data_IF_058469737884
#
_entry.id   IF_058469737884
#
_cell.length_a   1.000
_cell.length_b   1.000
_cell.length_c   1.000
_cell.angle_alpha   90.00
_cell.angle_beta   90.00
_cell.angle_gamma   90.00
#
_symmetry.space_group_name_H-M   'P 1'
#
loop_
_entity.id
_entity.type
_entity.pdbx_description
1 polymer ?
#
# COMPACT_ATOMS: atom_id res chain seq x y z
N UNK A 1 7.36 9.10 -14.78
CA UNK A 1 6.62 8.44 -13.53
C UNK A 1 6.63 8.94 -12.42
N UNK A 2 7.79 8.50 -11.51
CA UNK A 2 8.50 8.93 -10.35
C UNK A 2 8.00 9.94 -9.56
N UNK A 3 8.09 11.52 -10.37
CA UNK A 3 8.06 12.57 -9.86
C UNK A 3 6.42 13.28 -9.49
N UNK A 4 5.30 12.19 -10.86
CA UNK A 4 3.58 12.49 -10.41
C UNK A 4 3.40 11.53 -9.16
N UNK A 5 3.94 10.70 -8.83
CA UNK A 5 3.54 9.84 -8.20
C UNK A 5 3.73 10.40 -6.55
N UNK A 6 5.16 10.85 -6.41
CA UNK A 6 5.80 12.28 -4.97
C UNK A 6 4.38 12.99 -5.07
N UNK A 7 4.35 13.95 -6.10
CA UNK A 7 3.08 14.72 -6.10
C UNK A 7 1.91 14.80 -5.66
N UNK A 8 1.32 13.25 -5.66
CA UNK A 8 0.29 12.78 -5.67
C UNK A 8 0.10 12.77 -3.95
N UNK A 9 1.52 11.33 -3.49
CA UNK A 9 1.37 10.96 -2.03
C UNK A 9 1.61 12.23 -1.31
N UNK A 10 2.38 13.50 -1.82
CA UNK A 10 2.26 14.40 -1.07
C UNK A 10 0.96 15.43 -0.58
N UNK A 11 0.48 15.22 -1.73
CA UNK A 11 -1.60 15.63 -1.65
C UNK A 11 -2.62 15.58 -0.84
N UNK A 12 -1.70 13.81 -1.04
CA UNK A 12 -2.41 13.12 0.17
C UNK A 12 -2.21 13.06 1.75
N UNK A 13 -1.35 13.57 1.84
CA UNK A 13 -0.79 13.33 3.50
C UNK A 13 -1.90 13.82 4.54
N UNK A 14 -2.03 13.36 5.76
CA UNK A 14 -2.73 13.41 6.60
C UNK A 14 -4.12 13.42 6.57
N UNK A 15 -4.56 12.54 5.40
CA UNK A 15 -5.90 12.13 5.15
C UNK A 15 -5.89 10.94 5.03
N UNK A 16 -6.83 10.11 5.81
CA UNK A 16 -6.85 8.83 5.30
C UNK A 16 -7.26 8.00 4.39
N UNK A 17 -6.64 7.80 3.40
CA UNK A 17 -6.88 7.43 2.12
C UNK A 17 -5.96 6.26 2.03
N UNK A 18 -6.55 5.63 1.27
CA UNK A 18 -5.60 4.12 0.85
C UNK A 18 -5.46 3.92 -0.69
N UNK A 19 -3.93 4.19 -0.78
CA UNK A 19 -3.78 3.88 -2.34
C UNK A 19 -2.94 2.74 -2.69
N UNK A 20 -3.39 2.47 -3.67
CA UNK A 20 -3.25 1.25 -4.61
C UNK A 20 -2.90 1.15 -6.11
N UNK A 21 -1.64 0.04 -6.13
CA UNK A 21 -1.14 0.27 -7.26
C UNK A 21 -1.14 -1.27 -7.72
N UNK A 22 -0.57 -1.63 -8.93
CA UNK A 22 0.06 -2.83 -9.24
C UNK A 22 1.54 -2.60 -10.03
N UNK A 23 2.10 -1.13 -9.59
CA UNK A 23 3.51 -0.95 -9.61
C UNK A 23 4.43 -1.90 -8.90
N UNK A 24 5.50 -2.00 -9.63
CA UNK A 24 6.35 -3.19 -8.46
C UNK A 24 6.64 -2.11 -7.73
N UNK A 25 6.87 -2.45 -6.45
CA UNK A 25 7.77 -2.24 -5.64
C UNK A 25 7.46 -1.18 -4.85
N UNK A 26 5.93 -0.89 -5.15
CA UNK A 26 4.86 0.47 -4.84
C UNK A 26 4.87 0.72 -3.52
N UNK A 27 4.60 -0.88 -2.48
CA UNK A 27 4.01 -0.75 -1.02
C UNK A 27 5.58 0.11 -0.38
N UNK A 28 6.70 -0.66 -1.16
CA UNK A 28 8.32 0.31 -0.90
C UNK A 28 8.41 2.04 -0.42
N UNK A 29 7.82 2.04 -1.80
CA UNK A 29 8.44 3.79 -1.84
C UNK A 29 7.34 4.61 -1.19
N UNK A 30 6.72 3.92 -0.69
CA UNK A 30 5.28 4.95 0.34
C UNK A 30 4.22 4.70 -0.10
N UNK A 31 3.63 3.94 -0.65
CA UNK A 31 2.21 3.37 -1.20
C UNK A 31 2.04 2.37 -0.50
N UNK A 32 0.63 2.18 0.17
CA UNK A 32 -0.01 1.50 1.36
C UNK A 32 -0.37 -0.27 0.42
N UNK A 33 -1.07 -0.42 -0.78
CA UNK A 33 -1.38 -1.62 -0.95
C UNK A 33 -0.73 -1.64 -2.30
N UNK A 34 0.16 -2.86 -2.14
CA UNK A 34 0.64 -3.32 -3.97
C UNK A 34 0.13 -4.58 -4.45
N UNK A 35 -0.59 -4.66 -5.34
CA UNK A 35 -1.29 -5.72 -6.23
C UNK A 35 0.31 -6.72 -6.74
N UNK A 36 0.04 -7.69 -6.40
CA UNK A 36 0.93 -8.83 -6.95
C UNK A 36 0.07 -10.40 -7.39
N UNK A 37 0.58 -10.61 -8.38
CA UNK A 37 0.12 -12.38 -8.64
C UNK A 37 1.21 -13.28 -7.93
N UNK A 38 0.18 -13.89 -7.50
CA UNK A 38 1.00 -15.28 -6.90
C UNK A 38 0.51 -16.45 -7.61
N UNK A 39 0.81 -16.89 -8.06
CA UNK A 39 0.85 -18.25 -9.31
C UNK A 39 -0.54 -17.93 -10.19
N UNK A 40 -1.39 -18.05 -9.96
CA UNK A 40 -2.79 -18.17 -10.45
C UNK A 40 -3.73 -16.73 -10.15
N UNK A 41 -3.36 -16.60 -8.68
CA UNK A 41 -4.28 -15.44 -8.23
C UNK A 41 -4.02 -14.08 -7.75
N UNK A 42 -4.65 -13.17 -7.98
CA UNK A 42 -3.91 -11.85 -7.60
C UNK A 42 -3.84 -11.88 -6.14
N UNK A 43 -3.14 -11.19 -5.34
CA UNK A 43 -2.84 -11.13 -4.12
C UNK A 43 -1.75 -9.44 -3.49
N UNK A 44 -1.97 -9.47 -2.29
CA UNK A 44 -1.24 -7.94 -2.39
C UNK A 44 -0.35 -8.13 -1.22
N UNK A 45 0.58 -6.99 -1.26
CA UNK A 45 1.36 -6.69 -0.31
C UNK A 45 1.10 -5.74 0.46
N UNK A 46 1.24 -5.35 1.51
CA UNK A 46 0.49 -4.18 2.88
C UNK A 46 1.77 -3.56 3.52
N UNK A 47 2.09 -1.83 3.04
CA UNK A 47 2.46 -1.35 3.87
C UNK A 47 1.85 -0.70 5.54
N UNK A 48 1.79 -1.50 6.12
CA UNK A 48 0.89 -1.42 7.05
C UNK A 48 1.89 -0.25 7.94
N UNK A 49 3.06 0.40 7.77
CA UNK A 49 3.68 1.23 8.69
C UNK A 49 2.92 2.54 7.60
N UNK A 50 2.95 2.68 6.13
CA UNK A 50 2.47 3.86 6.12
C UNK A 50 1.00 4.10 6.33
N UNK A 51 -0.01 2.83 6.33
CA UNK A 51 -1.11 3.13 6.58
C UNK A 51 -1.40 3.93 7.88
N UNK A 52 -0.63 3.30 9.46
CA UNK A 52 -0.99 3.68 10.26
C UNK A 52 -0.23 5.49 10.31
N UNK A 53 0.65 5.48 9.41
CA UNK A 53 1.40 7.18 9.31
C UNK A 53 0.06 7.68 8.64
N UNK A 54 -1.30 7.33 7.87
CA UNK A 54 -2.30 7.92 7.32
C UNK A 54 -3.37 8.46 8.30
N UNK A 55 -3.58 7.31 9.38
CA UNK A 55 -4.48 7.24 10.40
C UNK A 55 -5.57 6.08 9.84
N UNK A 56 -5.48 5.43 8.87
CA UNK A 56 -5.87 4.26 8.51
C UNK A 56 -5.34 2.91 9.16
N UNK A 57 -6.31 2.42 10.04
CA UNK A 57 -6.96 1.05 10.70
C UNK A 57 -7.02 0.17 9.32
N UNK A 58 -6.05 -1.28 9.72
CA UNK A 58 -6.21 -2.27 8.72
C UNK A 58 -6.91 -3.22 9.68
N UNK A 59 -7.69 -4.06 8.74
CA UNK A 59 -8.70 -5.04 9.68
C UNK A 59 -7.44 -6.12 9.20
N UNK A 60 -7.38 -6.93 10.53
CA UNK A 60 -6.33 -8.02 11.15
C UNK A 60 -7.26 -9.35 9.67
N UNK A 61 -7.83 -9.42 9.45
CA UNK A 61 -8.43 -10.27 8.52
C UNK A 61 -8.15 -9.98 7.48
N UNK A 62 -7.66 -8.71 6.60
CA UNK A 62 -7.31 -8.49 5.42
C UNK A 62 -5.62 -8.22 6.24
N UNK A 63 -5.04 -8.28 7.04
CA UNK A 63 -3.84 -8.59 7.25
C UNK A 63 -3.24 -10.09 6.90
N UNK A 64 -4.46 -10.84 7.48
CA UNK A 64 -3.96 -12.12 7.18
C UNK A 64 -3.97 -12.70 6.05
N UNK A 65 -4.45 -12.32 4.95
CA UNK A 65 -4.16 -12.31 3.52
C UNK A 65 -3.29 -11.99 2.55
N UNK A 66 -2.60 -10.56 3.03
CA UNK A 66 -1.16 -10.32 2.23
C UNK A 66 -0.18 -11.27 2.69
N UNK A 67 -0.11 -11.53 1.43
CA UNK A 67 1.82 -11.99 1.07
C UNK A 67 3.07 -11.65 2.09
N UNK A 68 2.79 -9.83 2.20
CA UNK A 68 4.13 -10.00 2.43
C UNK A 68 3.08 -8.14 3.67
N UNK A 69 3.59 -7.82 5.40
CA UNK A 69 3.44 -6.84 5.46
C UNK A 69 4.50 -6.31 5.96
N UNK A 70 4.99 -4.73 5.81
CA UNK A 70 6.04 -4.03 5.92
C UNK A 70 5.15 -3.11 6.95
N UNK A 71 6.05 -2.94 8.30
CA UNK A 71 6.07 -2.57 9.46
C UNK A 71 6.70 -1.34 9.76
#
# INVERSE_FOLDING_TARGET
>A
EKEGLETINAALRNRAIVTVSDMQGFARTGGIIEFVIRGSKLSFIINLAQANKQGVHMNASLLNLATEVIR
#
